data_IF_846022148106
#
_entry.id   IF_846022148106
#
_cell.length_a   1.000
_cell.length_b   1.000
_cell.length_c   1.000
_cell.angle_alpha   90.00
_cell.angle_beta   90.00
_cell.angle_gamma   90.00
#
_symmetry.space_group_name_H-M   'P 1'
#
loop_
_entity.id
_entity.type
_entity.pdbx_description
1 polymer ?
#
# COMPACT_ATOMS: atom_id res chain seq x y z
N UNK A 1 -20.13 -21.30 -0.32
CA UNK A 1 -18.84 -21.34 -0.83
C UNK A 1 -18.95 -22.11 -2.01
N UNK A 2 -18.95 -23.25 -2.34
CA UNK A 2 -19.34 -24.02 -3.66
C UNK A 2 -19.53 -23.23 -5.07
N UNK A 3 -20.74 -22.63 -4.99
CA UNK A 3 -21.45 -21.85 -5.85
C UNK A 3 -20.34 -20.39 -6.17
N UNK A 4 -19.72 -19.96 -4.91
CA UNK A 4 -18.75 -18.67 -5.56
C UNK A 4 -17.41 -18.93 -6.18
N UNK A 5 -17.15 -20.02 -5.74
CA UNK A 5 -16.29 -20.48 -6.43
C UNK A 5 -15.98 -20.72 -7.71
N UNK A 6 -17.89 -21.49 -8.11
CA UNK A 6 -18.20 -22.02 -9.57
C UNK A 6 -18.54 -20.62 -10.46
N UNK A 7 -18.94 -19.41 -9.92
CA UNK A 7 -19.11 -18.30 -10.41
C UNK A 7 -17.92 -17.03 -9.97
N UNK A 8 -16.71 -17.23 -9.37
CA UNK A 8 -15.73 -16.49 -9.50
C UNK A 8 -14.32 -17.14 -9.12
N UNK A 9 -14.15 -18.07 -10.46
CA UNK A 9 -13.41 -19.23 -10.81
C UNK A 9 -11.95 -17.79 -11.23
N UNK A 10 -11.95 -16.96 -11.69
CA UNK A 10 -11.24 -16.04 -12.23
C UNK A 10 -11.16 -14.47 -11.87
N UNK A 11 -10.52 -13.56 -11.65
CA UNK A 11 -10.44 -12.71 -11.46
C UNK A 11 -9.54 -11.55 -12.64
N UNK A 12 -9.73 -10.30 -12.63
CA UNK A 12 -9.29 -9.56 -13.25
C UNK A 12 -8.16 -9.02 -12.22
N UNK A 13 -6.90 -8.82 -12.28
CA UNK A 13 -5.33 -8.34 -11.61
C UNK A 13 -5.14 -7.01 -12.59
N UNK A 14 -4.87 -5.96 -12.16
CA UNK A 14 -4.56 -4.94 -12.44
C UNK A 14 -3.44 -3.93 -11.46
N UNK A 15 -2.19 -3.87 -11.74
CA UNK A 15 -1.27 -2.78 -11.39
C UNK A 15 -1.50 -1.43 -11.45
N UNK A 16 -1.12 -0.87 -11.13
CA UNK A 16 -1.52 0.88 -10.84
C UNK A 16 -0.31 1.49 -10.18
N UNK A 17 0.72 2.58 -10.85
CA UNK A 17 1.65 3.04 -10.11
C UNK A 17 1.01 4.39 -10.17
N UNK A 18 1.62 5.33 -8.77
CA UNK A 18 1.32 6.20 -8.64
C UNK A 18 2.88 7.45 -7.97
N UNK A 19 3.23 8.17 -7.56
CA UNK A 19 3.71 8.98 -6.52
C UNK A 19 3.01 9.85 -5.54
N UNK A 20 3.42 9.61 -4.67
CA UNK A 20 2.59 10.04 -3.59
C UNK A 20 3.79 11.17 -2.84
N UNK A 21 3.01 12.17 -2.51
CA UNK A 21 3.82 13.24 -1.87
C UNK A 21 4.14 12.80 -0.18
N UNK A 22 4.85 12.66 0.24
CA UNK A 22 4.84 12.44 2.07
C UNK A 22 5.41 13.30 2.55
N UNK A 23 6.30 14.53 1.98
CA UNK A 23 6.84 15.52 3.05
C UNK A 23 7.59 16.71 1.84
N UNK A 24 7.49 18.20 2.55
CA UNK A 24 7.10 18.83 1.70
C UNK A 24 8.39 19.95 2.78
N UNK A 25 9.26 20.88 2.31
CA UNK A 25 10.07 21.90 3.11
C UNK A 25 9.91 23.07 1.68
N UNK A 26 10.16 24.31 2.74
CA UNK A 26 9.90 25.53 1.56
C UNK A 26 10.93 26.21 2.38
N UNK A 27 12.38 26.81 1.54
CA UNK A 27 13.38 27.38 1.59
C UNK A 27 12.74 29.13 1.44
N UNK A 28 11.91 29.62 2.73
CA UNK A 28 11.48 30.67 2.53
C UNK A 28 12.35 31.90 2.74
N UNK A 29 13.48 31.69 3.56
CA UNK A 29 14.34 32.53 4.14
C UNK A 29 15.64 32.76 2.80
N UNK A 30 15.45 31.62 1.92
CA UNK A 30 16.30 32.03 0.78
C UNK A 30 17.94 31.18 1.13
N UNK A 31 18.02 30.73 2.26
CA UNK A 31 19.28 31.00 2.67
C UNK A 31 20.38 29.92 1.33
N UNK A 32 21.33 30.34 1.75
CA UNK A 32 22.52 29.75 0.95
C UNK A 32 22.98 28.37 1.09
N UNK A 33 22.72 28.12 2.34
CA UNK A 33 23.12 26.46 3.14
C UNK A 33 21.58 26.37 3.83
N UNK A 34 21.06 25.07 3.20
CA UNK A 34 20.42 24.38 4.21
C UNK A 34 20.08 23.04 4.74
N UNK A 35 19.35 22.64 5.71
CA UNK A 35 19.85 21.07 6.41
C UNK A 35 18.12 20.88 6.47
N UNK A 36 17.40 20.13 5.31
CA UNK A 36 16.56 19.49 5.33
C UNK A 36 16.44 17.65 6.06
N UNK A 37 15.55 18.54 7.50
CA UNK A 37 15.19 16.83 7.92
C UNK A 37 13.82 16.16 7.76
N UNK A 38 13.99 15.33 7.00
CA UNK A 38 12.44 14.23 6.39
C UNK A 38 12.61 13.62 7.85
N UNK A 39 10.95 13.57 8.60
CA UNK A 39 10.96 12.43 9.36
C UNK A 39 9.25 12.46 9.38
N UNK A 40 8.99 11.20 8.34
CA UNK A 40 7.73 10.71 7.98
C UNK A 40 7.51 9.59 9.23
N UNK A 41 6.29 10.05 10.20
CA UNK A 41 6.38 9.12 10.90
C UNK A 41 5.14 7.89 10.31
N UNK A 42 5.09 7.29 10.75
CA UNK A 42 3.65 6.17 10.80
C UNK A 42 3.50 5.65 9.29
N UNK A 43 4.09 5.97 8.68
CA UNK A 43 4.02 5.72 7.12
C UNK A 43 3.53 4.21 6.88
N UNK A 44 2.44 3.71 6.21
CA UNK A 44 1.67 2.78 6.29
C UNK A 44 2.03 2.19 4.25
N UNK A 45 3.84 1.36 4.42
CA UNK A 45 4.24 0.25 3.55
C UNK A 45 3.14 -0.59 3.00
N UNK A 46 1.95 -0.94 3.68
CA UNK A 46 0.94 -2.14 3.19
C UNK A 46 -0.27 -1.60 3.67
N UNK A 47 -1.25 -1.38 2.92
CA UNK A 47 -2.16 -1.00 2.86
C UNK A 47 -3.26 -1.74 2.72
N UNK A 48 -4.18 -2.58 2.91
CA UNK A 48 -4.97 -3.62 2.19
C UNK A 48 -6.81 -3.48 2.17
N UNK A 49 -7.69 -3.06 0.84
CA UNK A 49 -8.75 -2.47 1.34
C UNK A 49 -9.75 -3.35 0.51
N UNK A 50 -10.48 -3.96 1.54
CA UNK A 50 -11.91 -5.26 0.72
C UNK A 50 -13.30 -4.59 0.54
N UNK A 51 -13.28 -4.56 -0.61
CA UNK A 51 -15.13 -3.66 -0.96
C UNK A 51 -14.85 -2.82 -0.27
N UNK A 52 -13.42 -1.80 -0.56
CA UNK A 52 -13.35 -0.56 -0.70
C UNK A 52 -13.85 -0.39 1.05
N UNK A 53 -13.44 -1.22 2.21
CA UNK A 53 -12.80 -1.03 3.39
C UNK A 53 -11.55 -1.73 3.59
N UNK A 54 -11.10 -0.42 4.80
CA UNK A 54 -9.61 -0.59 5.02
C UNK A 54 -9.47 -2.19 6.31
N UNK A 55 -9.23 -3.17 6.14
CA UNK A 55 -8.63 -4.11 7.06
C UNK A 55 -7.20 -4.23 7.64
N UNK A 56 -7.85 -4.65 8.80
CA UNK A 56 -6.41 -4.64 9.96
C UNK A 56 -5.50 -5.53 9.53
N UNK A 57 -4.72 -5.89 9.01
CA UNK A 57 -3.53 -6.70 8.54
C UNK A 57 -3.33 -8.24 9.69
N UNK A 58 -3.28 -7.56 10.56
CA UNK A 58 -3.37 -8.51 11.65
C UNK A 58 -4.11 -9.39 12.22
N UNK A 59 -5.40 -9.10 11.28
CA UNK A 59 -6.49 -10.00 11.69
C UNK A 59 -6.48 -10.64 10.72
N UNK A 60 -5.63 -10.92 9.50
CA UNK A 60 -6.23 -11.62 8.56
C UNK A 60 -5.26 -13.09 8.67
N UNK A 61 -6.00 -13.90 8.03
CA UNK A 61 -5.69 -15.82 8.54
C UNK A 61 -5.41 -16.08 7.20
N UNK A 62 -4.93 -17.67 7.66
CA UNK A 62 -4.84 -18.65 6.02
C UNK A 62 -5.17 -19.87 7.11
N UNK A 63 -6.39 -20.21 6.41
CA UNK A 63 -7.09 -21.87 6.76
C UNK A 63 -6.08 -22.54 6.36
N UNK A 64 -6.77 -23.93 6.93
CA UNK A 64 -5.69 -25.21 5.83
C UNK A 64 -6.20 -25.47 4.76
N UNK A 65 -7.41 -24.88 4.09
CA UNK A 65 -7.51 -24.81 2.71
C UNK A 65 -7.00 -24.34 1.92
N UNK A 66 -5.81 -23.16 2.17
CA UNK A 66 -5.08 -22.06 1.62
C UNK A 66 -6.49 -20.99 1.36
N UNK A 67 -7.02 -20.37 2.46
CA UNK A 67 -8.15 -19.63 1.89
C UNK A 67 -7.38 -18.20 2.91
N UNK A 68 -6.89 -17.43 2.36
CA UNK A 68 -6.91 -16.03 3.51
C UNK A 68 -8.16 -15.13 3.60
N UNK A 69 -8.40 -15.01 4.51
CA UNK A 69 -9.67 -14.71 5.54
C UNK A 69 -9.20 -13.16 5.59
N UNK A 70 -10.17 -12.26 5.22
CA UNK A 70 -10.18 -10.71 5.52
C UNK A 70 -11.56 -10.45 6.11
N UNK A 71 -11.07 -9.82 7.47
CA UNK A 71 -12.55 -9.55 8.35
C UNK A 71 -12.81 -8.09 8.11
N UNK A 72 -14.02 -7.82 7.37
CA UNK A 72 -14.73 -6.30 6.95
C UNK A 72 -15.96 -6.79 8.09
N UNK A 73 -16.85 -5.39 7.92
CA UNK A 73 -18.60 -5.25 8.42
C UNK A 73 -19.17 -4.60 6.84
N UNK A 74 -20.27 -5.41 6.99
CA UNK A 74 -21.57 -5.78 5.95
C UNK A 74 -21.98 -4.20 6.41
N UNK A 75 -22.81 -4.07 5.12
CA UNK A 75 -24.08 -2.83 5.19
C UNK A 75 -24.70 -2.79 6.07
N UNK A 76 -25.13 -3.72 7.22
CA UNK A 76 -25.58 -3.82 8.58
C UNK A 76 -24.79 -3.52 9.29
N UNK A 77 -23.45 -3.26 9.31
CA UNK A 77 -22.18 -2.99 10.52
C UNK A 77 -22.20 -4.97 11.24
N UNK A 78 -22.11 -5.74 10.68
CA UNK A 78 -21.66 -7.08 11.39
C UNK A 78 -20.32 -7.67 10.71
N UNK A 79 -20.06 -8.51 11.44
CA UNK A 79 -19.00 -8.80 11.35
C UNK A 79 -19.23 -9.90 9.71
N UNK A 80 -18.34 -9.46 8.86
CA UNK A 80 -18.12 -10.61 7.45
C UNK A 80 -16.95 -10.48 6.90
N UNK A 81 -16.73 -12.06 6.84
CA UNK A 81 -15.62 -12.14 5.96
C UNK A 81 -15.51 -13.16 4.67
N UNK A 82 -14.49 -12.33 4.04
CA UNK A 82 -13.97 -12.60 2.75
C UNK A 82 -12.60 -13.70 2.19
N UNK A 83 -12.49 -14.50 1.64
CA UNK A 83 -11.90 -15.16 1.62
C UNK A 83 -11.29 -15.15 -0.07
N UNK A 84 -10.08 -15.37 -0.61
CA UNK A 84 -9.35 -15.48 -1.44
C UNK A 84 -8.54 -16.17 -1.01
N UNK A 85 -8.33 -17.15 -2.49
CA UNK A 85 -7.47 -17.97 -2.37
C UNK A 85 -5.91 -17.28 -2.40
N UNK A 86 -4.69 -18.12 -1.32
CA UNK A 86 -3.61 -17.47 -1.03
C UNK A 86 -2.61 -17.39 -2.31
N UNK A 87 -2.73 -18.18 -3.06
CA UNK A 87 -1.99 -17.83 -4.62
C UNK A 87 -2.42 -16.80 -4.73
N UNK A 88 -3.37 -15.95 -4.79
CA UNK A 88 -3.69 -14.74 -5.40
C UNK A 88 -3.28 -13.20 -4.31
N UNK A 89 -2.87 -13.56 -3.41
CA UNK A 89 -2.33 -13.01 -2.40
C UNK A 89 -0.78 -12.85 -2.64
N UNK A 90 -0.42 -14.09 -2.42
CA UNK A 90 1.13 -14.46 -2.89
C UNK A 90 1.71 -13.78 -4.33
N UNK A 91 0.67 -13.99 -5.11
CA UNK A 91 1.17 -13.52 -6.75
C UNK A 91 1.45 -12.02 -6.64
N UNK A 92 0.60 -10.92 -5.67
CA UNK A 92 0.96 -9.66 -5.81
C UNK A 92 1.93 -9.44 -4.58
N UNK A 93 2.19 -10.25 -3.55
CA UNK A 93 3.45 -9.87 -2.66
C UNK A 93 4.75 -10.61 -3.32
N UNK A 94 4.66 -11.52 -3.88
CA UNK A 94 5.85 -11.81 -4.55
C UNK A 94 6.34 -11.15 -5.66
N UNK A 95 5.56 -10.24 -6.61
CA UNK A 95 6.16 -9.45 -7.78
C UNK A 95 6.82 -8.13 -7.42
N UNK A 96 6.12 -7.66 -5.83
CA UNK A 96 6.66 -6.47 -5.14
C UNK A 96 7.86 -6.39 -4.94
N UNK A 97 7.81 -8.24 -4.39
CA UNK A 97 9.37 -8.46 -3.59
C UNK A 97 10.31 -8.89 -4.53
N UNK A 98 9.99 -9.19 -5.71
CA UNK A 98 10.92 -9.54 -6.66
C UNK A 98 11.55 -7.62 -7.60
N UNK A 99 10.61 -6.57 -7.32
CA UNK A 99 11.05 -5.38 -6.75
C UNK A 99 11.78 -4.68 -5.56
N UNK A 100 12.24 -5.90 -5.12
CA UNK A 100 12.49 -5.31 -3.57
C UNK A 100 12.14 -4.82 -2.32
N UNK A 101 10.54 -4.58 -2.69
CA UNK A 101 9.83 -4.43 -1.64
C UNK A 101 10.06 -5.49 -0.69
N UNK A 102 10.13 -5.52 0.74
CA UNK A 102 10.15 -6.00 1.62
C UNK A 102 9.06 -5.81 2.67
N UNK A 103 8.35 -7.30 3.31
CA UNK A 103 7.60 -7.28 4.04
C UNK A 103 8.23 -6.86 5.83
N UNK A 104 7.56 -6.48 6.61
CA UNK A 104 8.21 -6.05 7.80
C UNK A 104 6.84 -6.72 9.40
N UNK A 105 7.58 -6.79 10.21
CA UNK A 105 6.42 -6.81 11.43
C UNK A 105 5.56 -5.52 11.18
N UNK A 106 4.20 -5.81 11.14
CA UNK A 106 3.45 -4.81 11.37
C UNK A 106 3.35 -4.38 10.01
N UNK A 107 3.13 -3.06 9.90
CA UNK A 107 2.72 -2.31 8.39
C UNK A 107 2.89 -0.82 8.04
N UNK A 108 3.72 -0.35 9.34
CA UNK A 108 4.16 1.20 9.67
C UNK A 108 5.43 0.84 9.83
N UNK A 109 6.12 2.27 8.81
CA UNK A 109 7.62 2.73 8.83
C UNK A 109 7.47 4.07 9.30
N UNK A 110 8.98 4.39 9.80
CA UNK A 110 9.67 5.88 9.61
C UNK A 110 10.28 5.89 9.30
N UNK A 111 10.06 7.19 8.21
CA UNK A 111 11.70 7.58 7.38
C UNK A 111 11.92 8.62 7.52
N UNK A 112 13.25 8.10 7.88
CA UNK A 112 13.97 9.57 8.16
C UNK A 112 15.20 10.06 7.62
N UNK A 113 15.49 11.00 6.33
CA UNK A 113 16.16 11.54 5.88
C UNK A 113 16.93 12.98 6.29
N UNK A 114 18.47 12.73 5.91
CA UNK A 114 18.93 14.37 5.76
C UNK A 114 19.64 14.65 4.59
N UNK A 115 19.53 15.53 4.63
CA UNK A 115 19.61 16.10 2.97
C UNK A 115 20.11 17.69 3.46
N UNK A 116 21.49 17.61 2.90
CA UNK A 116 22.48 19.50 2.74
C UNK A 116 22.39 19.80 1.49
N UNK A 117 22.03 20.64 1.56
CA UNK A 117 22.09 21.79 0.17
C UNK A 117 23.10 23.00 0.48
N UNK A 118 24.17 22.43 -0.16
CA UNK A 118 25.41 24.23 -0.16
C UNK A 118 25.73 24.38 -1.71
N UNK A 119 26.05 25.34 -2.02
CA UNK A 119 26.87 26.29 -3.27
C UNK A 119 26.06 26.13 -4.41
N UNK A 120 24.94 26.32 -4.68
CA UNK A 120 24.26 26.45 -5.46
C UNK A 120 24.45 28.04 -5.86
N UNK A 121 24.50 28.50 -7.14
CA UNK A 121 24.44 29.87 -7.91
C UNK A 121 22.92 30.33 -7.78
N UNK A 122 21.75 29.48 -7.76
CA UNK A 122 20.32 29.38 -7.45
C UNK A 122 19.93 29.14 -6.50
N UNK A 123 19.48 29.97 -5.68
CA UNK A 123 18.67 29.36 -4.22
C UNK A 123 17.99 28.70 -4.87
N UNK A 124 17.53 27.11 -3.96
CA UNK A 124 16.37 26.77 -4.40
C UNK A 124 15.24 26.96 -3.61
N UNK A 125 14.30 26.52 -3.75
CA UNK A 125 12.33 27.50 -3.14
C UNK A 125 11.98 25.84 -2.18
N UNK A 126 11.90 24.99 -2.96
CA UNK A 126 11.54 23.57 -2.56
C UNK A 126 12.03 22.21 -2.49
N UNK A 127 11.92 21.77 -1.43
CA UNK A 127 12.43 20.14 -1.83
C UNK A 127 11.65 19.60 -1.48
N UNK A 128 10.61 18.51 -1.61
CA UNK A 128 9.80 17.76 -1.61
C UNK A 128 10.29 15.98 -1.61
N UNK A 129 9.39 15.33 -1.00
CA UNK A 129 9.91 13.85 -1.15
C UNK A 129 8.92 13.03 -1.60
N UNK A 130 8.81 12.21 -2.04
CA UNK A 130 7.80 11.74 -3.39
C UNK A 130 8.49 9.59 -2.29
N UNK A 131 6.71 8.88 -2.73
CA UNK A 131 7.27 7.72 -2.24
C UNK A 131 6.46 6.69 -3.93
N UNK A 132 6.92 5.87 -4.06
CA UNK A 132 5.87 4.92 -5.20
C UNK A 132 5.32 4.18 -4.05
N UNK A 133 4.20 4.73 -4.82
CA UNK A 133 2.66 3.79 -4.42
C UNK A 133 2.41 2.48 -5.63
N UNK A 134 2.61 1.31 -5.35
CA UNK A 134 1.74 0.49 -6.54
C UNK A 134 0.49 -0.07 -5.32
N UNK A 135 -0.55 -0.20 -6.79
CA UNK A 135 -1.83 -1.17 -5.91
C UNK A 135 -2.44 -1.88 -7.10
N UNK A 136 -2.26 -2.67 -6.39
CA UNK A 136 -2.77 -4.04 -7.52
C UNK A 136 -4.41 -3.83 -7.18
N UNK A 137 -5.21 -3.92 -8.03
CA UNK A 137 -6.89 -3.93 -8.41
C UNK A 137 -7.71 -4.96 -8.76
N UNK A 138 -7.95 -6.34 -7.18
CA UNK A 138 -8.26 -7.32 -7.71
C UNK A 138 -10.02 -7.56 -7.96
N UNK A 139 -10.34 -7.56 -9.29
CA UNK A 139 -11.74 -7.66 -9.82
C UNK A 139 -12.51 -8.84 -10.06
N UNK A 140 -13.64 -9.05 -9.86
CA UNK A 140 -14.02 -9.94 -10.28
C UNK A 140 -15.18 -9.66 -11.84
N UNK A 141 -15.56 -10.74 -12.20
CA UNK A 141 -15.45 -11.31 -13.66
C UNK A 141 -16.45 -9.98 -14.12
N UNK A 142 -17.45 -9.78 -13.23
CA UNK A 142 -18.48 -8.44 -13.45
C UNK A 142 -18.38 -7.47 -13.45
N UNK A 143 -16.78 -6.95 -13.05
CA UNK A 143 -16.41 -6.04 -13.07
C UNK A 143 -16.20 -5.26 -11.35
N UNK A 144 -16.79 -6.12 -10.72
CA UNK A 144 -17.14 -5.72 -9.30
C UNK A 144 -15.77 -5.79 -8.32
N UNK A 145 -15.19 -4.82 -7.61
CA UNK A 145 -14.15 -4.36 -6.50
C UNK A 145 -14.32 -5.76 -5.79
N UNK A 146 -13.28 -6.46 -5.36
CA UNK A 146 -12.65 -7.43 -4.40
C UNK A 146 -11.87 -6.69 -3.31
N UNK A 147 -11.06 -6.68 -3.83
CA UNK A 147 -9.63 -6.09 -2.82
C UNK A 147 -8.83 -4.76 -3.49
N UNK A 148 -7.78 -4.15 -2.91
CA UNK A 148 -6.98 -3.29 -3.41
C UNK A 148 -5.66 -3.71 -2.48
N UNK A 149 -4.80 -3.79 -2.96
CA UNK A 149 -3.92 -3.80 -1.84
C UNK A 149 -2.55 -2.89 -2.43
N UNK A 150 -2.02 -2.14 -1.44
CA UNK A 150 -1.28 -1.07 -1.80
C UNK A 150 0.06 -0.98 -1.07
N UNK A 151 1.33 -0.94 -1.67
CA UNK A 151 2.66 -0.86 -1.46
C UNK A 151 2.82 0.13 -1.67
N UNK A 152 3.79 0.78 -0.82
CA UNK A 152 5.02 1.93 -0.65
C UNK A 152 6.33 1.65 -0.58
N UNK A 153 7.15 1.84 -1.47
CA UNK A 153 8.79 1.98 -1.56
C UNK A 153 9.06 3.51 -1.24
#
# INVERSE_FOLDING_TARGET
IVDQVKISMYYNMTLHQRWEEVFFYENVQNEDCVEVVVDVVDLEVEVINVEGQKVNIETTSVDANGIVWFQVIDREGRDKKIGLRSVVVEKMESEEESFGWKKIEGNQVTVKRFDRFEGGSSRWKRYKCYVLVERFELKRMDESLVLTYEFRH
#
